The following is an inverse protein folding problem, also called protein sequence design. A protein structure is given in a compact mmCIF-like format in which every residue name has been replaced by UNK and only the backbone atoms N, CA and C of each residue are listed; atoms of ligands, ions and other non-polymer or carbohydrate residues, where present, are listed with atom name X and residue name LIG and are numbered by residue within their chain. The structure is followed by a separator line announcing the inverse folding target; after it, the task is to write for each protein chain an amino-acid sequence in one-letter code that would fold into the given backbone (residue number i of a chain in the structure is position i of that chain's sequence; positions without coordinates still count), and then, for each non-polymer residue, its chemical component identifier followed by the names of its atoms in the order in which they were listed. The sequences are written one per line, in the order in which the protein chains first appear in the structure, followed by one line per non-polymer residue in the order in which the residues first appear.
data_IF_317735294342
#
_entry.id   IF_317735294342
#
_cell.length_a   1.000
_cell.length_b   1.000
_cell.length_c   1.000
_cell.angle_alpha   90.00
_cell.angle_beta   90.00
_cell.angle_gamma   90.00
#
_symmetry.space_group_name_H-M   'P 1'
#
loop_
_entity.id
_entity.type
_entity.pdbx_description
1 polymer ?
#
# COMPACT_ATOMS: atom_id res chain seq x y z
N UNK A 1 -8.11 -15.42 14.26
CA UNK A 1 -7.82 -14.86 12.85
C UNK A 1 -7.21 -15.47 12.39
N UNK A 2 -7.90 -15.93 11.49
CA UNK A 2 -6.63 -16.63 10.41
C UNK A 2 -6.10 -15.58 8.87
N UNK A 3 -4.91 -15.99 8.36
CA UNK A 3 -5.15 -15.25 7.12
C UNK A 3 -6.05 -14.69 5.98
N UNK A 4 -6.54 -16.27 5.78
CA UNK A 4 -7.55 -16.29 5.23
C UNK A 4 -8.90 -15.37 5.15
N UNK A 5 -9.36 -15.38 6.54
CA UNK A 5 -10.11 -14.94 7.24
C UNK A 5 -10.24 -13.42 6.77
N UNK A 6 -8.98 -12.84 7.58
CA UNK A 6 -8.96 -11.37 6.83
C UNK A 6 -8.50 -11.10 5.95
N UNK A 7 -8.05 -11.93 4.37
CA UNK A 7 -8.15 -11.40 3.42
C UNK A 7 -9.80 -11.36 2.91
N UNK A 8 -10.77 -12.35 3.28
CA UNK A 8 -12.47 -11.87 3.11
C UNK A 8 -12.93 -10.94 3.59
N UNK A 9 -12.44 -10.42 4.80
CA UNK A 9 -12.62 -9.19 5.38
C UNK A 9 -12.75 -7.93 4.39
N UNK A 10 -11.83 -8.16 4.25
CA UNK A 10 -10.93 -7.32 3.75
C UNK A 10 -11.21 -7.20 2.16
N UNK A 11 -11.21 -7.81 1.14
CA UNK A 11 -12.33 -8.07 0.61
C UNK A 11 -13.67 -7.51 0.13
N UNK A 12 -14.53 -8.02 1.23
CA UNK A 12 -15.68 -7.44 2.24
C UNK A 12 -16.19 -5.78 2.32
N UNK A 13 -15.05 -5.47 2.72
CA UNK A 13 -15.74 -3.93 3.69
C UNK A 13 -15.24 -3.10 2.65
N UNK A 14 -16.11 -1.97 3.28
CA UNK A 14 -16.26 -0.18 2.27
C UNK A 14 -14.84 0.16 2.59
N UNK A 15 -14.16 -0.08 3.78
CA UNK A 15 -12.86 0.50 3.94
C UNK A 15 -12.40 0.04 5.09
N UNK A 16 -11.36 0.53 5.34
CA UNK A 16 -10.39 -0.36 6.61
C UNK A 16 -9.82 1.30 7.60
N UNK A 17 -10.01 1.20 8.95
CA UNK A 17 -9.58 1.96 9.86
C UNK A 17 -8.40 1.63 10.93
N UNK A 18 -7.42 1.99 11.02
CA UNK A 18 -6.39 1.66 11.47
C UNK A 18 -5.00 2.77 11.83
N UNK A 19 -4.21 2.18 12.34
CA UNK A 19 -2.87 3.13 12.36
C UNK A 19 -2.57 2.79 10.81
N UNK A 20 -1.23 3.64 10.64
CA UNK A 20 -0.45 3.74 9.31
C UNK A 20 0.65 2.29 9.45
N UNK A 21 0.53 1.07 9.56
CA UNK A 21 1.49 0.23 8.98
C UNK A 21 1.42 0.05 7.83
N UNK A 22 2.40 -0.50 7.16
CA UNK A 22 3.09 0.03 5.87
C UNK A 22 2.19 -1.81 5.06
N UNK A 23 1.75 -3.02 5.93
CA UNK A 23 1.52 -4.08 5.29
C UNK A 23 0.04 -3.83 5.12
N UNK A 24 -0.42 -3.03 6.12
CA UNK A 24 -2.01 -3.27 6.07
C UNK A 24 -2.40 -1.79 5.16
N UNK A 25 -1.93 -1.20 4.83
CA UNK A 25 -2.09 0.43 4.10
C UNK A 25 -1.75 -0.34 2.24
N UNK A 26 -1.06 -1.00 2.25
CA UNK A 26 -0.59 -1.67 0.94
C UNK A 26 -1.22 -2.71 0.62
N UNK A 27 -1.92 -3.33 2.01
CA UNK A 27 -2.83 -4.73 1.35
C UNK A 27 -4.39 -3.64 0.78
N UNK A 28 -5.05 -2.58 1.80
CA UNK A 28 -6.30 -1.71 1.46
C UNK A 28 -6.33 -0.92 -0.10
N UNK A 29 -4.99 -0.57 -0.44
CA UNK A 29 -4.65 -0.09 -1.60
C UNK A 29 -5.20 -1.22 -2.88
N UNK A 30 -4.36 -2.30 -2.24
CA UNK A 30 -4.42 -3.55 -3.69
C UNK A 30 -6.21 -3.82 -4.03
N UNK A 31 -6.60 -4.00 -2.42
CA UNK A 31 -8.18 -3.74 -2.41
C UNK A 31 -8.87 -3.14 -3.26
N UNK A 32 -8.49 -1.81 -3.44
CA UNK A 32 -9.32 -0.33 -3.86
C UNK A 32 -10.27 -0.10 -2.46
N UNK A 33 -10.10 0.01 -1.09
CA UNK A 33 -10.42 0.49 -0.30
C UNK A 33 -10.15 1.40 0.02
N UNK A 34 -10.83 2.54 0.72
CA UNK A 34 -10.87 3.46 1.65
C UNK A 34 -10.16 3.19 2.96
N UNK A 35 -9.10 4.42 3.17
CA UNK A 35 -8.28 3.95 4.05
C UNK A 35 -8.03 5.35 4.93
N UNK A 36 -8.85 4.99 6.20
CA UNK A 36 -8.65 6.11 7.05
C UNK A 36 -7.57 5.46 8.29
N UNK A 37 -6.44 6.53 8.60
CA UNK A 37 -5.57 6.20 10.10
C UNK A 37 -5.20 7.57 10.42
N UNK A 38 -4.57 7.00 11.62
CA UNK A 38 -4.10 7.28 13.00
C UNK A 38 -2.87 7.04 13.25
N UNK A 39 -1.86 7.61 12.72
CA UNK A 39 -0.61 6.83 13.07
C UNK A 39 -0.05 6.84 14.74
N UNK A 40 0.31 5.92 15.40
CA UNK A 40 0.49 5.71 16.38
C UNK A 40 1.90 7.02 16.74
N UNK A 41 1.90 7.83 18.15
CA UNK A 41 2.14 8.31 18.69
C UNK A 41 3.79 7.80 18.91
N UNK A 42 4.66 8.37 19.05
CA UNK A 42 6.10 7.81 19.02
C UNK A 42 7.05 7.29 17.91
N UNK A 43 5.84 6.44 16.61
CA UNK A 43 6.28 5.79 15.75
C UNK A 43 6.63 6.86 14.68
N UNK A 44 7.80 6.76 14.29
CA UNK A 44 8.23 7.96 13.23
C UNK A 44 7.96 7.42 11.67
N UNK A 45 8.06 6.13 11.33
CA UNK A 45 7.95 5.48 10.36
C UNK A 45 6.19 5.63 9.92
N UNK A 46 5.07 5.43 11.00
CA UNK A 46 3.87 5.17 10.91
C UNK A 46 3.94 6.90 10.21
N UNK A 47 4.11 7.65 11.12
CA UNK A 47 3.91 9.07 10.97
C UNK A 47 4.62 9.69 9.51
N UNK A 48 5.52 8.37 8.89
CA UNK A 48 6.06 9.32 7.82
C UNK A 48 5.40 8.47 6.26
N UNK A 49 5.04 7.06 6.67
CA UNK A 49 3.68 6.77 5.96
C UNK A 49 2.69 7.56 5.95
N UNK A 50 1.68 7.80 6.77
CA UNK A 50 1.18 8.65 6.80
C UNK A 50 1.00 10.30 6.22
N UNK A 51 2.47 10.53 6.47
CA UNK A 51 2.70 12.16 5.26
C UNK A 51 2.15 11.71 3.88
N UNK A 52 3.17 10.20 3.81
CA UNK A 52 3.59 9.98 2.15
C UNK A 52 1.60 9.81 1.78
N UNK A 53 0.89 9.11 2.35
CA UNK A 53 -0.49 8.74 1.42
C UNK A 53 -0.90 9.64 1.73
N UNK A 54 -1.21 10.71 2.58
CA UNK A 54 -1.96 11.95 2.45
C UNK A 54 -1.55 12.67 1.38
N UNK A 55 -0.12 12.82 0.61
CA UNK A 55 0.05 13.28 0.02
C UNK A 55 -0.04 13.17 -1.69
N UNK A 56 -0.13 12.11 -1.39
CA UNK A 56 -0.90 10.84 -2.82
C UNK A 56 -1.91 10.54 -2.60
N UNK A 57 -3.23 11.23 -1.85
CA UNK A 57 -4.43 11.16 -1.69
C UNK A 57 -5.05 9.46 -1.58
N UNK A 58 -3.86 8.94 -1.24
CA UNK A 58 -4.41 7.33 -0.45
C UNK A 58 -4.76 6.54 0.53
N UNK A 59 -4.91 8.01 1.41
CA UNK A 59 -5.54 8.10 3.06
C UNK A 59 -6.15 9.00 3.29
N UNK A 60 -6.95 8.79 4.56
CA UNK A 60 -7.68 10.05 5.01
C UNK A 60 -6.53 9.95 6.47
N UNK A 61 -6.27 10.97 6.66
CA UNK A 61 -5.03 10.89 7.83
C UNK A 61 -5.97 11.81 8.95
N UNK A 62 -5.94 11.21 9.78
CA UNK A 62 -6.50 11.94 11.41
C UNK A 62 -5.33 12.24 12.16
N UNK A 63 -5.30 13.39 12.66
CA UNK A 63 -4.28 13.51 14.24
C UNK A 63 -4.48 13.41 15.09
N UNK A 64 -6.09 13.63 15.70
CA UNK A 64 -7.00 12.92 16.65
C UNK A 64 -8.49 12.61 15.83
N UNK A 65 -8.70 11.53 16.91
CA UNK A 65 -10.58 11.21 16.33
C UNK A 65 -11.21 12.37 16.29
N UNK A 66 -11.89 12.56 15.15
CA UNK A 66 -12.91 13.34 15.27
C UNK A 66 -14.24 13.10 14.74
N UNK A 67 -15.24 12.94 15.16
CA UNK A 67 -16.52 12.30 14.72
C UNK A 67 -16.61 12.68 12.83
N UNK A 68 -16.08 13.53 12.27
CA UNK A 68 -16.93 14.45 11.11
C UNK A 68 -15.76 14.24 10.15
N UNK A 69 -14.80 14.10 10.58
CA UNK A 69 -13.73 13.41 9.85
C UNK A 69 -13.84 11.85 9.34
N UNK A 70 -14.52 10.72 10.41
CA UNK A 70 -14.94 9.83 10.21
C UNK A 70 -16.29 9.28 9.07
N UNK A 71 -16.93 10.66 9.25
CA UNK A 71 -18.32 10.98 8.68
C UNK A 71 -17.76 10.93 7.31
N UNK A 72 -16.93 11.87 7.07
CA UNK A 72 -16.45 12.76 5.84
C UNK A 72 -16.06 11.58 5.22
N UNK A 73 -14.78 11.08 5.21
CA UNK A 73 -14.14 9.56 4.89
C UNK A 73 -15.13 8.38 4.66
N UNK A 74 -16.28 8.20 5.21
CA UNK A 74 -17.31 7.33 5.14
C UNK A 74 -18.31 8.05 3.79
N UNK A 75 -18.20 8.92 3.48
CA UNK A 75 -18.59 9.44 2.46
C UNK A 75 -18.19 9.66 1.12
N UNK A 76 -16.59 9.11 0.97
CA UNK A 76 -16.02 9.58 -0.06
C UNK A 76 -16.32 8.13 -1.13
N UNK A 77 -15.72 8.26 -2.56
CA UNK A 77 -15.86 7.24 -3.09
C UNK A 77 -14.65 6.11 -2.72
N UNK A 78 -15.10 5.21 -3.42
CA UNK A 78 -13.90 3.60 -3.58
C UNK A 78 -12.73 4.15 -4.02
N UNK A 79 -11.86 4.45 -4.00
CA UNK A 79 -10.71 4.62 -4.68
C UNK A 79 -10.27 3.13 -5.71
N UNK A 80 -9.51 3.54 -6.63
CA UNK A 80 -9.22 2.23 -7.48
C UNK A 80 -8.48 2.03 -7.02
N UNK A 81 -8.26 -0.08 -7.05
CA UNK A 81 -7.46 -0.85 -6.88
C UNK A 81 -5.95 -0.54 -7.65
N UNK A 82 -4.68 -0.31 -6.28
CA UNK A 82 -3.86 0.15 -6.65
C UNK A 82 -2.90 -1.90 -7.05
N UNK A 83 -2.42 -1.60 -8.87
CA UNK A 83 -1.89 -2.94 -8.73
C UNK A 83 -0.30 -2.73 -8.33
N UNK A 84 0.37 -3.61 -7.59
CA UNK A 84 1.78 -3.71 -7.33
C UNK A 84 2.69 -4.58 -8.25
N UNK A 85 3.57 -4.70 -9.08
CA UNK A 85 4.07 -5.34 -9.23
C UNK A 85 4.84 -6.65 -8.77
N UNK A 86 4.81 -7.92 -8.89
CA UNK A 86 5.33 -9.17 -8.36
C UNK A 86 6.86 -9.08 -8.44
N UNK A 87 7.28 -7.88 -7.52
CA UNK A 87 8.69 -7.69 -6.72
C UNK A 87 9.26 -8.88 -6.45
N UNK A 88 8.43 -9.44 -5.53
CA UNK A 88 9.10 -10.94 -4.70
C UNK A 88 9.27 -11.83 -5.80
N UNK A 89 8.14 -12.64 -6.65
CA UNK A 89 8.48 -12.67 -8.08
C UNK A 89 9.46 -13.09 -8.56
N UNK A 90 9.56 -11.78 -9.16
CA UNK A 90 10.85 -11.46 -9.89
C UNK A 90 12.28 -11.81 -9.35
N UNK A 91 12.31 -11.37 -8.17
CA UNK A 91 13.58 -11.59 -7.59
C UNK A 91 13.84 -12.98 -7.33
N UNK A 92 12.74 -13.44 -6.34
CA UNK A 92 13.27 -15.48 -6.76
C UNK A 92 13.49 -16.04 -7.82
N UNK A 93 13.19 -15.61 -8.98
CA UNK A 93 13.24 -16.10 -9.96
C UNK A 93 15.34 -15.43 -10.58
N UNK A 94 15.01 -14.40 -10.20
CA UNK A 94 16.70 -13.58 -10.49
C UNK A 94 17.65 -15.11 -9.67
N UNK A 95 17.20 -14.44 -7.94
CA UNK A 95 17.72 -15.60 -7.31
C UNK A 95 18.17 -17.43 -7.38
N UNK A 96 17.31 -17.81 -7.98
CA UNK A 96 17.09 -19.04 -8.65
C UNK A 96 17.59 -19.36 -9.90
N UNK A 97 18.26 -18.04 -10.40
CA UNK A 97 19.03 -18.02 -11.50
C UNK A 97 20.49 -17.53 -11.47
N UNK A 98 20.76 -18.12 -10.40
CA UNK A 98 22.06 -17.62 -9.88
C UNK A 98 22.44 -15.75 -9.78
N UNK A 99 22.02 -15.47 -10.01
CA UNK A 99 22.04 -14.04 -10.44
C UNK A 99 22.62 -13.64 -11.69
N UNK A 100 22.44 -14.36 -12.25
CA UNK A 100 23.36 -14.25 -13.69
C UNK A 100 23.22 -13.11 -14.90
N UNK A 101 22.10 -12.19 -14.49
CA UNK A 101 21.44 -11.05 -14.86
C UNK A 101 21.46 -9.96 -14.22
N UNK A 102 22.14 -8.55 -14.51
CA UNK A 102 22.75 -7.01 -13.76
C UNK A 102 21.44 -7.13 -12.86
N UNK A 103 21.19 -6.48 -12.03
CA UNK A 103 20.32 -6.15 -11.53
C UNK A 103 19.40 -5.41 -12.00
N UNK A 104 19.75 -4.08 -12.76
CA UNK A 104 19.13 -2.97 -12.90
C UNK A 104 18.48 -3.66 -14.33
N UNK A 105 18.58 -4.97 -14.87
CA UNK A 105 17.80 -5.83 -15.86
C UNK A 105 16.81 -6.08 -15.60
N UNK A 106 16.71 -6.83 -14.43
CA UNK A 106 15.82 -7.50 -13.43
C UNK A 106 14.77 -6.18 -13.04
N UNK A 107 15.14 -5.00 -12.63
CA UNK A 107 14.59 -4.13 -11.95
C UNK A 107 13.21 -3.78 -13.17
N UNK A 108 14.37 -3.50 -14.27
CA UNK A 108 13.33 -2.75 -15.46
C UNK A 108 12.57 -3.87 -16.16
N UNK A 109 12.38 -5.16 -15.98
CA UNK A 109 11.35 -6.43 -16.25
C UNK A 109 10.55 -6.20 -15.37
N UNK A 110 10.90 -6.14 -13.95
CA UNK A 110 9.70 -6.06 -13.27
C UNK A 110 8.28 -4.93 -13.32
N UNK A 111 9.51 -3.63 -13.51
CA UNK A 111 8.36 -2.23 -13.75
C UNK A 111 8.19 -2.50 -15.15
N UNK A 112 8.95 -2.66 -15.88
CA UNK A 112 7.86 -3.09 -17.74
C UNK A 112 8.75 -1.49 -18.04
N UNK A 113 9.94 -1.31 -17.59
CA UNK A 113 10.59 0.14 -18.30
C UNK A 113 11.34 -0.27 -19.33
N UNK A 114 11.20 0.23 -21.09
CA UNK A 114 11.80 0.40 -21.27
C UNK A 114 13.46 0.75 -21.54
N UNK A 115 14.13 0.63 -22.06
CA UNK A 115 15.50 0.69 -22.47
C UNK A 115 16.54 2.16 -22.47
N UNK A 116 15.25 2.93 -22.07
CA UNK A 116 15.42 4.82 -23.16
C UNK A 116 15.39 5.58 -22.36
N UNK A 117 15.18 5.38 -20.78
CA UNK A 117 15.01 6.32 -19.55
C UNK A 117 16.63 6.38 -19.09
N UNK A 118 17.25 7.64 -19.22
CA UNK A 118 18.29 7.40 -18.46
C UNK A 118 18.45 7.57 -16.69
N UNK A 119 18.88 6.53 -16.59
CA UNK A 119 18.91 6.57 -14.59
C UNK A 119 19.32 7.81 -14.22
#
# INVERSE_FOLDING_TARGET
LSRAGFEQDLAACSGVFSNCGFGLASETMQYGKKFLTKPMQGQSEQRSNAILLDRLQLATVMDDFQPRDFQHWLEQPQPEPQLFQDVAGGLAKWIAGDCSEPASDVVRSIWGLSTGVPA
#
